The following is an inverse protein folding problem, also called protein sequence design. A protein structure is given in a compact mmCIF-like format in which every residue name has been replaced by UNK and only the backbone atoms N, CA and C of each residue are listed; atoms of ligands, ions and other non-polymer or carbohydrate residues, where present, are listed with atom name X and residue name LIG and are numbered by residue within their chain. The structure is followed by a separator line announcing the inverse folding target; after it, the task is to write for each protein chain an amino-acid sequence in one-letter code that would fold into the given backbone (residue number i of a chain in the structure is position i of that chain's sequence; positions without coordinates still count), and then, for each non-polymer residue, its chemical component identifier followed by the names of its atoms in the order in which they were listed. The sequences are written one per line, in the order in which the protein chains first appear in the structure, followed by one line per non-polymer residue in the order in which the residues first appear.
data_IF_656350378931
#
_entry.id   IF_656350378931
#
_cell.length_a   1.000
_cell.length_b   1.000
_cell.length_c   1.000
_cell.angle_alpha   90.00
_cell.angle_beta   90.00
_cell.angle_gamma   90.00
#
_symmetry.space_group_name_H-M   'P 1'
#
loop_
_entity.id
_entity.type
_entity.pdbx_description
1 polymer ?
#
# COMPACT_ATOMS: atom_id res chain seq x y z
N UNK A 1 17.72 -15.39 39.99
CA UNK A 1 16.38 -15.75 39.66
C UNK A 1 16.03 -15.27 38.43
N UNK A 2 15.18 -15.42 37.40
CA UNK A 2 14.29 -14.93 36.38
C UNK A 2 13.33 -13.45 36.49
N UNK A 3 14.00 -13.12 36.17
CA UNK A 3 12.49 -11.70 36.54
C UNK A 3 11.77 -11.81 35.62
N UNK A 4 10.21 -12.78 36.35
CA UNK A 4 9.12 -13.32 35.38
C UNK A 4 8.37 -11.37 36.09
N UNK A 5 7.97 -11.22 34.81
CA UNK A 5 6.97 -10.41 34.31
C UNK A 5 5.83 -10.26 35.33
N UNK A 6 5.50 -9.16 35.91
CA UNK A 6 4.37 -9.08 36.73
C UNK A 6 2.83 -9.73 36.15
N UNK A 7 1.91 -9.86 36.65
CA UNK A 7 0.60 -10.50 35.83
C UNK A 7 -0.43 -10.01 36.51
N UNK A 8 -1.24 -9.55 35.84
CA UNK A 8 -2.71 -9.14 36.15
C UNK A 8 -3.54 -9.75 37.22
N UNK A 9 -3.03 -10.70 38.61
CA UNK A 9 -3.02 -11.75 39.65
C UNK A 9 -2.06 -10.90 40.29
N UNK A 10 -0.84 -10.81 39.78
CA UNK A 10 -0.38 -9.53 40.62
C UNK A 10 -0.31 -9.03 40.91
N UNK A 11 -0.94 -7.74 40.52
CA UNK A 11 -1.96 -6.24 40.36
C UNK A 11 -3.44 -5.98 41.45
N UNK A 12 -3.64 -7.23 40.56
CA UNK A 12 -4.99 -7.77 41.92
C UNK A 12 -4.73 -7.55 43.46
N UNK A 13 -3.58 -8.80 43.87
CA UNK A 13 -2.93 -8.90 44.54
C UNK A 13 -3.00 -7.47 45.41
N UNK A 14 -1.66 -6.64 44.74
CA UNK A 14 -1.20 -5.60 45.33
C UNK A 14 -2.08 -4.50 45.74
N UNK A 15 -3.14 -4.14 44.71
CA UNK A 15 -4.10 -3.31 44.70
C UNK A 15 -4.98 -4.01 45.78
N UNK A 16 -5.62 -4.84 46.27
CA UNK A 16 -6.03 -5.71 47.19
C UNK A 16 -7.28 -5.23 46.73
N UNK A 17 -7.98 -6.05 45.37
CA UNK A 17 -8.86 -5.97 44.83
C UNK A 17 -8.80 -7.33 43.96
N UNK A 18 -9.93 -7.24 43.12
CA UNK A 18 -10.93 -8.80 42.39
C UNK A 18 -9.51 -8.88 41.20
N UNK A 19 -9.17 -9.54 40.63
CA UNK A 19 -8.99 -9.94 39.17
C UNK A 19 -10.05 -9.01 37.91
N UNK A 20 -11.18 -9.75 38.37
CA UNK A 20 -12.35 -8.88 37.50
C UNK A 20 -12.56 -7.50 37.50
N UNK A 21 -12.37 -6.55 38.96
CA UNK A 21 -11.96 -5.09 38.87
C UNK A 21 -10.98 -4.47 38.30
N UNK A 22 -9.83 -5.15 38.28
CA UNK A 22 -8.61 -4.57 37.16
C UNK A 22 -8.51 -4.87 35.93
N UNK A 23 -8.87 -5.75 36.05
CA UNK A 23 -9.53 -5.83 34.08
C UNK A 23 -10.33 -5.19 33.80
N UNK A 24 -11.77 -4.85 34.68
CA UNK A 24 -12.33 -3.33 34.12
C UNK A 24 -11.79 -2.31 34.18
N UNK A 25 -11.30 -1.83 35.17
CA UNK A 25 -9.89 -0.48 35.44
C UNK A 25 -9.22 -0.91 33.86
N UNK A 26 -8.82 -1.68 33.48
CA UNK A 26 -8.55 -1.52 31.88
C UNK A 26 -9.29 -0.90 30.99
N UNK A 27 -10.39 -1.66 31.22
CA UNK A 27 -10.83 -2.00 29.89
C UNK A 27 -12.34 -1.04 30.14
N UNK A 28 -12.77 -0.41 30.82
CA UNK A 28 -13.87 0.87 31.18
C UNK A 28 -13.62 1.22 32.18
N UNK A 29 -12.68 2.23 32.78
CA UNK A 29 -12.38 2.74 34.13
C UNK A 29 -13.44 3.77 34.00
N UNK A 30 -14.40 4.13 33.87
CA UNK A 30 -15.98 5.14 34.04
C UNK A 30 -16.72 4.15 34.53
N UNK A 31 -16.80 2.75 34.66
CA UNK A 31 -17.26 2.22 35.39
C UNK A 31 -16.80 1.66 36.61
N UNK A 32 -15.71 2.16 37.42
CA UNK A 32 -15.28 1.79 38.80
C UNK A 32 -14.80 3.12 39.24
N UNK A 33 -15.96 3.33 40.37
CA UNK A 33 -15.38 4.18 41.68
C UNK A 33 -13.86 5.18 41.61
N UNK A 34 -13.48 6.07 41.49
CA UNK A 34 -12.04 7.01 41.44
C UNK A 34 -11.39 6.60 42.72
N UNK A 35 -11.86 6.25 43.80
CA UNK A 35 -10.79 5.84 45.00
C UNK A 35 -10.24 4.21 44.40
N UNK A 36 -11.35 3.04 43.93
CA UNK A 36 -10.41 2.20 43.44
C UNK A 36 -9.81 1.88 42.43
N UNK A 37 -10.06 3.13 41.31
CA UNK A 37 -9.26 2.89 39.88
C UNK A 37 -8.28 3.72 40.20
N UNK A 38 -7.93 4.53 41.19
CA UNK A 38 -6.59 5.14 41.51
C UNK A 38 -5.75 3.96 42.38
N UNK A 39 -6.09 2.96 43.27
CA UNK A 39 -5.58 1.91 43.74
C UNK A 39 -4.68 1.11 42.80
N UNK A 40 -5.73 0.66 41.54
CA UNK A 40 -5.06 -0.13 40.93
C UNK A 40 -3.83 0.35 39.94
N UNK A 41 -4.54 1.68 39.59
CA UNK A 41 -3.53 2.71 38.70
C UNK A 41 -2.03 2.68 39.12
N UNK A 42 -1.97 2.86 40.55
CA UNK A 42 -1.10 3.04 42.22
C UNK A 42 0.24 1.85 41.62
N UNK A 43 -1.01 0.44 41.92
CA UNK A 43 -0.70 -0.96 41.90
C UNK A 43 -0.22 -1.49 40.40
N UNK A 44 -0.37 -0.72 39.13
CA UNK A 44 -0.60 -1.14 38.31
C UNK A 44 1.73 -0.24 38.08
N UNK A 45 1.68 1.02 37.76
CA UNK A 45 2.92 1.89 37.90
C UNK A 45 3.29 1.37 38.83
N UNK A 46 3.20 1.01 40.28
CA UNK A 46 4.47 0.39 41.24
C UNK A 46 5.30 -1.32 41.07
N UNK A 47 4.32 -2.10 40.17
CA UNK A 47 4.88 -3.06 39.38
C UNK A 47 5.03 -3.03 38.34
N UNK A 48 5.34 -2.01 37.50
CA UNK A 48 5.61 -1.98 36.60
C UNK A 48 4.82 -2.84 35.31
N UNK A 49 3.83 -3.37 35.78
CA UNK A 49 2.97 -3.79 34.76
C UNK A 49 2.45 -3.72 33.88
N UNK A 50 2.66 -4.17 32.63
CA UNK A 50 2.46 -3.59 30.81
C UNK A 50 1.55 -4.85 31.05
N UNK A 51 0.06 -4.39 30.32
CA UNK A 51 -1.18 -4.91 30.00
C UNK A 51 -0.51 -6.26 28.49
N UNK A 52 -0.69 -7.04 28.83
CA UNK A 52 -0.28 -7.95 27.51
C UNK A 52 -1.11 -7.83 26.71
N UNK A 53 -1.13 -7.49 25.48
CA UNK A 53 -2.37 -7.16 24.13
C UNK A 53 -2.88 -8.32 24.07
N UNK A 54 -2.03 -9.47 23.85
CA UNK A 54 -2.42 -10.51 23.69
C UNK A 54 -3.39 -11.69 24.46
N UNK A 55 -3.54 -10.85 25.79
CA UNK A 55 -4.40 -11.39 26.61
C UNK A 55 -5.41 -10.75 26.84
N UNK A 56 -5.05 -9.45 26.55
CA UNK A 56 -6.96 -8.37 26.44
C UNK A 56 -7.49 -8.93 25.12
N UNK A 57 -6.84 -9.59 24.35
CA UNK A 57 -7.77 -9.86 22.62
C UNK A 57 -7.75 -10.72 23.33
N UNK A 58 -7.69 -11.79 23.90
CA UNK A 58 -8.06 -13.09 24.62
C UNK A 58 -9.00 -13.38 25.58
N UNK A 59 -9.79 -12.18 26.15
CA UNK A 59 -10.66 -11.46 27.47
C UNK A 59 -11.54 -11.16 27.42
N UNK A 60 -11.28 -10.13 26.01
CA UNK A 60 -12.19 -9.02 25.56
C UNK A 60 -13.28 -10.02 24.10
N UNK A 61 -14.45 -10.08 24.51
CA UNK A 61 -15.16 -10.23 23.27
C UNK A 61 -15.01 -9.18 22.07
N UNK A 62 -14.51 -7.97 22.16
CA UNK A 62 -14.47 -6.89 21.46
C UNK A 62 -13.00 -7.07 20.74
N UNK A 63 -12.52 -7.58 19.33
CA UNK A 63 -11.85 -7.23 18.88
C UNK A 63 -11.00 -5.94 17.99
N UNK A 64 -10.17 -5.50 18.98
CA UNK A 64 -10.18 -4.14 18.68
C UNK A 64 -9.03 -3.34 17.63
N UNK A 65 -8.41 -4.72 17.08
CA UNK A 65 -7.12 -4.45 16.45
C UNK A 65 -7.55 -4.72 14.97
N UNK A 66 -6.64 -3.81 14.08
CA UNK A 66 -6.68 -4.47 13.19
C UNK A 66 -5.31 -4.26 12.35
N UNK A 67 -4.86 -5.53 11.58
CA UNK A 67 -3.89 -5.53 10.55
C UNK A 67 -3.64 -4.27 9.17
N UNK A 68 -2.48 -4.47 9.17
CA UNK A 68 -1.93 -3.90 7.83
C UNK A 68 -0.95 -4.20 7.68
N UNK A 69 -0.74 -5.08 6.41
CA UNK A 69 0.17 -5.91 5.55
C UNK A 69 0.77 -5.16 4.58
N UNK A 70 2.26 -4.55 4.94
CA UNK A 70 2.58 -3.85 3.83
C UNK A 70 3.34 -4.76 2.92
N UNK A 71 3.02 -4.16 1.40
CA UNK A 71 3.82 -5.11 0.30
C UNK A 71 5.11 -4.13 0.45
N UNK A 72 5.44 -3.32 -0.72
CA UNK A 72 6.68 -3.04 -1.21
C UNK A 72 7.37 -1.83 -0.22
N UNK A 73 7.79 -2.23 0.62
CA UNK A 73 8.30 -1.16 2.06
C UNK A 73 9.19 -0.02 1.15
N UNK A 74 10.08 -0.05 0.26
CA UNK A 74 10.89 0.89 -0.31
C UNK A 74 9.90 1.30 -1.76
N UNK A 75 8.71 1.61 -1.54
CA UNK A 75 7.73 2.30 -2.29
C UNK A 75 7.21 3.27 -1.24
N UNK A 76 7.32 4.66 -1.40
CA UNK A 76 6.88 5.48 -0.38
C UNK A 76 5.62 5.59 -0.72
N UNK A 77 4.84 5.15 -1.78
CA UNK A 77 3.43 5.45 -1.74
C UNK A 77 2.66 4.39 -1.10
N UNK A 78 2.90 3.66 -0.56
CA UNK A 78 2.55 2.51 0.44
C UNK A 78 2.33 3.06 2.07
N UNK A 79 3.84 3.41 2.26
CA UNK A 79 3.50 4.36 3.24
C UNK A 79 2.69 5.77 3.49
N UNK A 80 2.77 6.77 2.29
CA UNK A 80 1.31 7.33 2.42
C UNK A 80 0.10 6.64 2.43
N UNK A 81 -0.11 5.69 1.52
CA UNK A 81 -1.33 5.27 1.85
C UNK A 81 -1.98 4.28 3.37
N UNK A 82 -0.65 3.81 3.37
CA UNK A 82 -0.86 3.20 4.78
C UNK A 82 -1.20 4.21 6.05
N UNK A 83 -0.29 5.85 6.27
CA UNK A 83 -0.89 6.44 7.16
C UNK A 83 -2.12 6.71 7.02
N UNK A 84 -2.94 7.16 5.77
CA UNK A 84 -3.95 7.82 5.96
C UNK A 84 -4.91 6.64 6.70
N UNK A 85 -4.86 4.88 6.05
CA UNK A 85 -5.52 4.25 6.57
C UNK A 85 -5.79 3.99 8.11
N UNK A 86 -4.33 4.12 8.45
CA UNK A 86 -3.86 4.31 10.37
C UNK A 86 -5.02 5.08 10.80
N UNK A 87 -4.77 6.50 10.52
CA UNK A 87 -5.50 8.07 11.05
C UNK A 87 -7.11 7.41 10.80
N UNK A 88 -7.79 7.02 9.46
CA UNK A 88 -8.83 6.61 9.94
C UNK A 88 -9.58 5.37 10.65
N UNK A 89 -8.45 4.46 10.81
CA UNK A 89 -8.50 3.16 11.89
C UNK A 89 -8.35 3.96 12.93
N UNK A 90 -7.48 4.70 13.84
CA UNK A 90 -7.80 4.99 14.83
C UNK A 90 -8.76 6.12 14.88
N UNK A 91 -9.14 6.88 14.21
CA UNK A 91 -10.40 7.97 14.20
C UNK A 91 -11.61 7.10 14.80
N UNK A 92 -11.49 5.34 14.00
CA UNK A 92 -12.62 4.85 14.44
C UNK A 92 -12.81 3.77 15.63
N UNK A 93 -11.66 4.10 16.34
CA UNK A 93 -11.75 3.41 17.70
C UNK A 93 -10.50 2.10 17.77
N UNK A 94 -10.09 1.77 16.71
CA UNK A 94 -9.10 0.68 16.73
C UNK A 94 -7.84 0.89 16.54
N UNK A 95 -7.38 -0.05 17.30
CA UNK A 95 -5.54 -0.44 17.04
C UNK A 95 -5.43 -0.77 16.00
N UNK A 96 -4.20 -0.24 15.43
CA UNK A 96 -3.18 -0.40 14.13
C UNK A 96 -2.33 -1.52 14.48
N UNK A 97 -2.45 -2.71 13.83
CA UNK A 97 -0.93 -3.28 13.76
C UNK A 97 -0.14 -3.46 12.19
N UNK A 98 0.88 -3.12 12.16
CA UNK A 98 1.88 -3.05 10.68
C UNK A 98 2.60 -4.00 10.78
N UNK A 99 2.42 -5.09 9.92
CA UNK A 99 3.12 -6.35 9.42
C UNK A 99 3.86 -5.90 7.60
N UNK A 100 5.39 -6.20 8.21
CA UNK A 100 6.06 -6.02 6.75
C UNK A 100 6.20 -7.03 6.27
N UNK A 101 5.87 -7.37 5.02
CA UNK A 101 5.78 -8.64 3.70
C UNK A 101 7.31 -7.83 3.82
N UNK A 102 7.96 -9.33 4.10
CA UNK A 102 9.48 -10.28 3.44
C UNK A 102 9.19 -10.56 2.08
N UNK A 103 9.71 -9.07 0.95
CA UNK A 103 9.62 -10.24 -0.91
C UNK A 103 10.81 -10.47 -0.36
N UNK A 104 10.73 -12.09 -0.94
CA UNK A 104 11.51 -12.70 -1.47
C UNK A 104 11.31 -13.21 -2.75
N UNK A 105 12.73 -12.81 -3.34
CA UNK A 105 13.01 -13.32 -5.01
C UNK A 105 12.06 -12.69 -5.92
N UNK A 106 11.53 -11.34 -5.91
CA UNK A 106 10.62 -10.83 -6.56
C UNK A 106 8.94 -11.41 -6.42
N UNK A 107 8.43 -12.11 -5.53
CA UNK A 107 7.68 -12.70 -4.87
C UNK A 107 6.76 -11.87 -4.08
N UNK A 108 5.29 -11.30 -4.06
CA UNK A 108 4.47 -10.47 -3.30
C UNK A 108 4.72 -10.69 -1.91
N UNK A 109 3.81 -10.24 -1.14
CA UNK A 109 3.31 -10.39 -0.03
C UNK A 109 3.12 -12.03 0.34
N UNK A 110 3.79 -12.33 1.22
CA UNK A 110 3.54 -14.00 1.83
C UNK A 110 2.58 -14.06 2.64
N UNK A 111 1.87 -14.92 2.91
CA UNK A 111 0.57 -15.70 3.64
C UNK A 111 1.47 -15.36 5.51
N UNK A 112 2.44 -15.73 5.69
CA UNK A 112 3.04 -16.06 6.97
C UNK A 112 2.49 -14.65 7.65
N UNK A 113 2.53 -13.41 7.13
CA UNK A 113 1.93 -12.59 8.16
C UNK A 113 0.70 -12.42 8.24
N UNK A 114 -0.17 -12.43 7.35
CA UNK A 114 -1.64 -12.79 7.34
C UNK A 114 -2.54 -13.93 8.54
N UNK A 115 -1.34 -15.00 8.47
CA UNK A 115 -1.86 -15.91 9.21
C UNK A 115 -0.97 -15.40 11.09
N UNK A 116 -0.08 -15.03 10.84
CA UNK A 116 0.49 -14.09 12.28
C UNK A 116 -0.71 -13.31 12.57
N UNK A 117 -0.98 -12.23 11.70
CA UNK A 117 -2.67 -11.18 12.32
C UNK A 117 -3.86 -12.18 13.00
N UNK A 118 -3.93 -13.41 12.25
CA UNK A 118 -5.54 -13.92 12.30
C UNK A 118 -4.95 -14.69 13.69
N UNK A 119 -3.98 -14.99 13.61
CA UNK A 119 -3.23 -15.64 15.26
C UNK A 119 -3.32 -14.56 16.22
N UNK A 120 -3.00 -13.52 16.30
CA UNK A 120 -3.52 -12.26 17.17
C UNK A 120 -4.93 -12.12 17.14
N UNK A 121 -5.81 -12.54 16.70
CA UNK A 121 -7.31 -12.49 16.27
C UNK A 121 -7.60 -11.10 16.18
N UNK A 122 -7.14 -10.30 14.82
CA UNK A 122 -7.33 -9.22 14.35
C UNK A 122 -9.16 -9.20 13.90
N UNK A 123 -9.61 -7.72 14.14
CA UNK A 123 -10.83 -7.47 13.58
C UNK A 123 -10.65 -8.03 11.98
N UNK A 124 -10.09 -7.21 11.48
CA UNK A 124 -9.78 -7.53 9.99
C UNK A 124 -8.14 -6.66 9.31
N UNK A 125 -8.48 -6.81 8.16
CA UNK A 125 -6.83 -6.73 8.06
C UNK A 125 -7.06 -5.98 6.13
N UNK A 126 -6.17 -4.70 6.34
CA UNK A 126 -5.70 -4.44 5.34
C UNK A 126 -4.30 -5.00 4.33
N UNK A 127 -4.29 -4.93 3.52
CA UNK A 127 -3.48 -5.41 2.47
C UNK A 127 -3.00 -4.21 1.29
N UNK A 128 -1.66 -3.94 1.50
CA UNK A 128 -1.54 -2.61 0.97
C UNK A 128 -0.38 -2.98 -0.04
N UNK A 129 -0.74 -2.70 -0.93
CA UNK A 129 0.39 -2.60 -2.79
C UNK A 129 -0.04 -4.27 -3.16
N UNK A 130 0.90 -4.99 -4.35
CA UNK A 130 0.63 -6.48 -4.64
C UNK A 130 0.84 -7.18 -3.96
N UNK A 131 -0.52 -8.28 -4.27
CA UNK A 131 -0.07 -9.30 -3.44
C UNK A 131 -0.33 -10.18 -4.68
N UNK A 132 0.18 -10.99 -4.97
CA UNK A 132 0.49 -11.82 -6.30
C UNK A 132 -0.61 -13.18 -6.64
N UNK A 133 -0.41 -13.98 -5.23
CA UNK A 133 -1.03 -15.30 -4.74
C UNK A 133 -2.65 -15.22 -4.28
N UNK A 134 -3.73 -15.36 -5.23
CA UNK A 134 -5.01 -15.16 -4.81
C UNK A 134 -5.27 -16.15 -3.92
N UNK A 135 -4.82 -17.40 -4.14
CA UNK A 135 -5.28 -18.93 -3.82
C UNK A 135 -4.62 -19.39 -2.36
N UNK A 136 -3.40 -18.77 -2.12
CA UNK A 136 -2.79 -18.63 -0.66
C UNK A 136 -3.19 -17.86 0.62
N UNK A 137 -3.77 -16.85 -0.39
CA UNK A 137 -3.98 -15.81 0.35
C UNK A 137 -5.76 -15.52 1.44
N UNK A 138 -6.63 -16.37 0.08
CA UNK A 138 -7.80 -16.83 0.85
C UNK A 138 -7.49 -17.41 1.99
N UNK A 139 -7.16 -19.25 1.76
CA UNK A 139 -6.76 -19.48 3.01
C UNK A 139 -6.23 -19.07 4.17
N UNK A 140 -4.97 -17.96 4.05
CA UNK A 140 -4.00 -17.55 4.56
C UNK A 140 -4.93 -16.58 5.68
N UNK A 141 -6.32 -15.81 4.96
CA UNK A 141 -7.31 -15.00 5.66
C UNK A 141 -8.32 -16.09 6.46
N UNK A 142 -8.77 -16.74 5.84
CA UNK A 142 -10.23 -17.72 6.44
C UNK A 142 -11.20 -16.76 6.32
N UNK A 143 -12.03 -16.91 7.77
CA UNK A 143 -13.19 -16.02 7.59
C UNK A 143 -12.67 -14.34 7.74
N UNK A 144 -11.62 -13.78 8.32
CA UNK A 144 -11.33 -12.97 8.62
C UNK A 144 -11.90 -11.73 7.42
N UNK A 145 -12.03 -10.50 7.35
CA UNK A 145 -12.62 -9.55 6.23
C UNK A 145 -11.39 -8.90 6.40
N UNK A 146 -11.17 -8.97 4.88
CA UNK A 146 -9.87 -8.19 4.17
C UNK A 146 -10.42 -7.20 3.23
N UNK A 147 -9.25 -6.59 2.89
CA UNK A 147 -9.56 -5.18 1.82
C UNK A 147 -8.17 -4.93 1.27
N UNK A 148 -8.01 -5.35 -0.17
CA UNK A 148 -6.63 -5.33 -1.00
C UNK A 148 -6.78 -3.98 -1.45
N UNK A 149 -5.59 -3.04 -1.40
CA UNK A 149 -5.42 -1.79 -1.58
C UNK A 149 -4.68 -1.65 -2.97
N UNK A 150 -4.79 -1.39 -3.92
CA UNK A 150 -3.66 -1.21 -4.98
C UNK A 150 -3.39 -2.07 -5.67
N UNK A 151 -3.75 -3.07 -5.40
CA UNK A 151 -4.15 -4.46 -6.13
C UNK A 151 -4.82 -4.66 -7.50
N UNK A 152 -4.05 -5.75 -8.26
CA UNK A 152 -5.03 -5.73 -9.61
C UNK A 152 -6.07 -7.01 -9.07
N UNK A 153 -6.74 -7.41 -7.80
CA UNK A 153 -7.64 -8.41 -7.58
C UNK A 153 -8.19 -8.23 -7.95
N UNK A 154 -9.65 -9.59 -7.96
CA UNK A 154 -10.91 -8.91 -7.67
C UNK A 154 -11.57 -9.62 -6.63
N UNK A 155 -13.00 -8.77 -6.16
CA UNK A 155 -13.25 -9.00 -4.99
C UNK A 155 -14.12 -10.41 -4.76
N UNK A 156 -13.76 -11.03 -3.56
CA UNK A 156 -14.66 -12.24 -3.30
C UNK A 156 -15.41 -12.10 -1.61
N UNK A 157 -15.82 -13.21 -1.15
CA UNK A 157 -16.51 -13.32 -0.58
C UNK A 157 -16.17 -12.69 0.59
N UNK A 158 -15.00 -12.66 1.21
CA UNK A 158 -14.95 -12.46 2.67
C UNK A 158 -13.82 -11.16 2.28
N UNK A 159 -13.71 -10.77 1.34
CA UNK A 159 -12.84 -9.10 0.60
C UNK A 159 -13.32 -8.55 0.34
N UNK A 160 -12.97 -7.19 -0.27
CA UNK A 160 -12.81 -6.49 -0.94
C UNK A 160 -11.56 -5.71 -1.34
N UNK A 161 -12.08 -4.87 -2.65
CA UNK A 161 -11.22 -4.16 -2.92
C UNK A 161 -11.22 -2.59 -3.45
N UNK A 162 -9.80 -1.62 -3.01
CA UNK A 162 -9.70 -0.46 -3.71
C UNK A 162 -8.33 -0.75 -4.26
N UNK A 163 -8.95 0.09 -5.90
CA UNK A 163 -7.89 0.14 -6.97
C UNK A 163 -7.90 1.58 -7.27
N UNK A 164 -6.90 1.57 -8.11
CA UNK A 164 -6.89 3.04 -9.22
C UNK A 164 -7.40 2.75 -10.28
N UNK A 165 -7.95 3.29 -11.52
CA UNK A 165 -8.11 3.19 -12.37
C UNK A 165 -6.62 3.82 -13.52
N UNK A 166 -5.91 2.32 -13.11
CA UNK A 166 -4.74 1.68 -14.08
C UNK A 166 -5.07 2.51 -15.97
N UNK A 167 -6.53 1.86 -16.41
CA UNK A 167 -7.06 2.27 -17.87
C UNK A 167 -6.84 3.68 -18.43
N UNK A 168 -7.68 4.65 -17.14
CA UNK A 168 -7.76 6.07 -17.30
C UNK A 168 -6.35 6.28 -17.29
N UNK A 169 -5.13 5.91 -15.78
CA UNK A 169 -4.29 6.77 -15.65
C UNK A 169 -2.73 6.57 -16.73
N UNK A 170 -2.66 5.76 -17.41
CA UNK A 170 -2.50 5.56 -18.95
C UNK A 170 -2.62 5.88 -19.75
N UNK A 171 -4.11 6.05 -20.05
CA UNK A 171 -4.59 6.71 -20.73
C UNK A 171 -3.65 8.11 -20.96
N UNK A 172 -4.01 8.96 -19.76
CA UNK A 172 -3.89 10.32 -19.92
C UNK A 172 -2.44 10.59 -19.83
N UNK A 173 -1.09 9.70 -19.22
CA UNK A 173 -0.03 9.45 -20.05
C UNK A 173 0.34 9.82 -20.90
N UNK A 174 0.05 8.78 -22.25
CA UNK A 174 0.25 8.62 -23.20
C UNK A 174 -0.58 9.53 -24.33
N UNK A 175 -1.87 10.18 -23.93
CA UNK A 175 -2.21 11.48 -24.60
C UNK A 175 -1.43 12.39 -24.44
N UNK A 176 -0.93 12.36 -23.41
CA UNK A 176 0.18 14.05 -22.89
C UNK A 176 1.13 13.38 -24.08
N UNK A 177 2.00 13.10 -23.55
CA UNK A 177 3.46 12.53 -24.22
C UNK A 177 2.92 12.05 -25.88
N UNK A 178 1.97 12.14 -26.40
CA UNK A 178 1.71 12.35 -27.68
C UNK A 178 1.24 13.62 -28.16
N UNK A 179 0.54 14.38 -27.60
CA UNK A 179 0.10 15.40 -27.62
C UNK A 179 1.57 16.76 -27.51
N UNK A 180 2.66 16.03 -26.97
CA UNK A 180 3.54 16.91 -26.84
C UNK A 180 4.63 16.01 -28.29
N UNK A 181 4.11 15.51 -29.05
CA UNK A 181 4.32 15.43 -30.01
C UNK A 181 5.41 14.02 -30.44
N UNK A 182 5.33 13.01 -29.19
CA UNK A 182 5.97 12.00 -29.29
C UNK A 182 5.49 11.05 -29.92
N UNK A 183 5.81 10.32 -30.95
CA UNK A 183 5.30 9.40 -31.59
C UNK A 183 5.88 7.70 -31.28
N UNK A 184 7.20 7.69 -30.60
CA UNK A 184 8.25 6.52 -29.89
C UNK A 184 8.05 6.63 -28.60
N UNK A 185 6.81 6.46 -28.02
CA UNK A 185 7.06 6.20 -26.55
C UNK A 185 7.01 4.49 -25.93
N UNK A 186 8.37 4.49 -25.21
CA UNK A 186 8.56 3.41 -24.53
C UNK A 186 8.25 3.05 -23.70
N UNK A 187 7.25 1.94 -22.94
CA UNK A 187 6.96 1.32 -21.63
C UNK A 187 8.23 0.80 -20.73
N UNK A 188 8.49 1.10 -19.75
CA UNK A 188 9.60 0.78 -18.80
C UNK A 188 8.48 0.12 -18.02
N UNK A 189 8.68 -1.66 -18.06
CA UNK A 189 7.29 -2.35 -17.04
C UNK A 189 7.69 -2.29 -15.48
N UNK A 190 6.40 -3.06 -15.25
CA UNK A 190 6.82 -3.27 -13.37
C UNK A 190 7.13 -4.87 -13.26
N UNK A 191 7.56 -5.34 -14.45
CA UNK A 191 8.26 -6.72 -14.13
C UNK A 191 7.06 -7.62 -14.35
N UNK A 192 6.76 -8.72 -13.65
CA UNK A 192 5.77 -9.53 -13.06
C UNK A 192 4.72 -9.22 -12.01
N UNK A 193 3.34 -9.54 -12.30
CA UNK A 193 2.72 -9.46 -11.60
C UNK A 193 1.35 -8.82 -11.59
N UNK A 194 0.04 -8.59 -11.37
CA UNK A 194 -1.49 -8.13 -11.99
C UNK A 194 -1.19 -6.56 -12.54
N UNK A 195 -1.07 -5.73 -11.08
CA UNK A 195 -0.60 -4.36 -11.36
C UNK A 195 -0.14 -4.42 -12.79
N UNK A 196 1.56 -5.11 -12.87
CA UNK A 196 2.26 -4.45 -13.81
C UNK A 196 1.52 -5.02 -14.85
N UNK A 197 1.03 -6.13 -15.26
CA UNK A 197 -0.03 -6.58 -16.73
C UNK A 197 -1.25 -5.73 -17.27
N UNK A 198 -1.98 -4.78 -15.97
CA UNK A 198 -3.03 -3.94 -16.03
C UNK A 198 -2.04 -2.73 -16.50
N UNK A 199 -1.60 -2.29 -16.78
CA UNK A 199 -0.80 -0.70 -16.49
C UNK A 199 -0.10 -1.21 -18.30
N UNK A 200 0.51 -2.44 -18.31
CA UNK A 200 1.05 -2.88 -19.42
C UNK A 200 0.05 -2.72 -20.41
N UNK A 201 -1.25 -3.82 -20.21
CA UNK A 201 -2.23 -3.72 -21.11
C UNK A 201 -3.08 -2.03 -21.43
N UNK A 202 -3.10 -1.75 -20.36
CA UNK A 202 -3.09 -0.31 -20.40
C UNK A 202 -2.21 1.00 -21.82
N UNK A 203 -1.32 0.52 -21.60
CA UNK A 203 -0.05 1.26 -22.21
C UNK A 203 -0.41 0.82 -24.05
N UNK A 204 -0.68 -0.60 -24.29
CA UNK A 204 -1.22 -1.11 -25.63
C UNK A 204 -2.44 -0.24 -26.10
N UNK A 205 -3.44 -0.56 -25.04
CA UNK A 205 -4.54 -0.17 -25.68
C UNK A 205 -4.89 1.76 -26.02
N UNK A 206 -3.73 2.17 -25.10
CA UNK A 206 -3.55 3.77 -25.31
C UNK A 206 -2.89 3.47 -27.03
N UNK A 207 -1.74 3.13 -26.26
CA UNK A 207 -1.10 3.62 -27.89
C UNK A 207 -2.04 3.02 -29.16
N UNK A 208 -2.40 2.25 -28.78
CA UNK A 208 -3.36 1.44 -30.26
C UNK A 208 -4.73 2.90 -30.53
N UNK A 209 -4.97 3.58 -29.62
CA UNK A 209 -6.29 4.50 -29.64
C UNK A 209 -5.58 6.00 -31.18
N UNK A 210 -4.02 6.28 -30.36
CA UNK A 210 -3.32 6.90 -31.45
C UNK A 210 -2.82 6.78 -32.56
N UNK A 211 -3.37 5.35 -32.91
CA UNK A 211 -2.85 4.97 -34.29
C UNK A 211 -0.91 4.80 -34.39
N UNK A 212 -0.59 4.00 -33.12
CA UNK A 212 0.92 3.67 -32.86
C UNK A 212 1.09 2.40 -32.67
N UNK A 213 -0.18 1.69 -32.73
CA UNK A 213 0.47 0.41 -32.57
C UNK A 213 1.63 -0.39 -33.03
N UNK A 214 2.44 0.23 -34.35
CA UNK A 214 3.39 -0.24 -34.59
C UNK A 214 4.50 0.38 -34.32
N UNK A 215 4.48 0.96 -33.19
CA UNK A 215 5.16 1.59 -32.12
C UNK A 215 5.78 1.20 -31.40
N UNK A 216 4.89 0.35 -30.53
CA UNK A 216 4.80 -0.52 -29.17
C UNK A 216 6.29 -1.05 -28.96
N UNK A 217 6.36 -0.20 -27.81
CA UNK A 217 8.12 -0.57 -27.33
C UNK A 217 7.62 -0.98 -25.78
N UNK A 218 8.20 -2.52 -25.31
CA UNK A 218 8.27 -2.62 -23.73
C UNK A 218 9.58 -2.97 -23.42
N UNK A 219 9.95 -2.77 -22.32
CA UNK A 219 11.34 -2.76 -21.82
C UNK A 219 11.00 -4.10 -20.65
N UNK A 220 11.19 -4.51 -20.12
CA UNK A 220 11.23 -5.20 -19.01
C UNK A 220 12.03 -4.98 -17.91
N UNK A 221 11.65 -4.47 -16.39
CA UNK A 221 12.02 -3.96 -15.61
C UNK A 221 11.30 -3.99 -14.73
N UNK A 222 11.12 -3.62 -13.56
CA UNK A 222 11.14 -4.00 -12.43
C UNK A 222 10.29 -2.42 -11.46
N UNK A 223 9.73 -2.59 -10.33
CA UNK A 223 9.19 -1.34 -9.67
C UNK A 223 10.01 -0.47 -8.48
N UNK A 224 11.62 -0.90 -8.65
CA UNK A 224 12.48 -0.04 -8.07
C UNK A 224 13.40 0.54 -8.93
N UNK A 225 14.05 2.13 -8.30
CA UNK A 225 14.80 2.69 -8.77
C UNK A 225 15.76 2.00 -10.01
N UNK A 226 16.31 0.43 -8.95
CA UNK A 226 17.50 0.26 -9.91
C UNK A 226 17.39 -0.40 -10.86
N UNK A 227 15.92 -1.09 -11.24
CA UNK A 227 15.57 -1.86 -12.10
C UNK A 227 15.30 -0.95 -13.07
N UNK A 228 14.81 0.34 -12.85
CA UNK A 228 14.20 1.42 -14.15
C UNK A 228 15.84 1.76 -14.43
N UNK A 229 16.62 2.09 -13.76
CA UNK A 229 18.04 2.12 -14.67
C UNK A 229 18.93 1.47 -15.02
N UNK A 230 18.96 0.01 -15.05
CA UNK A 230 19.33 -0.85 -15.51
C UNK A 230 19.02 -1.25 -16.92
N UNK A 231 17.38 -0.86 -16.71
CA UNK A 231 16.68 -1.69 -17.75
C UNK A 231 16.82 -0.49 -19.14
N UNK A 232 16.63 0.69 -18.73
CA UNK A 232 16.98 2.02 -19.56
C UNK A 232 18.53 1.59 -20.22
N UNK A 233 19.40 1.58 -19.35
CA UNK A 233 20.93 1.92 -19.46
C UNK A 233 21.03 0.85 -20.48
N UNK A 234 20.47 -0.86 -20.28
CA UNK A 234 20.43 -1.79 -21.22
C UNK A 234 19.98 -1.49 -22.93
N UNK A 235 18.74 -0.68 -22.79
CA UNK A 235 18.38 -0.42 -23.78
C UNK A 235 18.93 0.59 -24.92
N UNK A 236 19.50 2.11 -23.90
CA UNK A 236 20.63 2.88 -24.61
C UNK A 236 21.99 1.96 -24.61
N UNK A 237 22.31 1.12 -24.59
CA UNK A 237 23.46 0.42 -25.29
C UNK A 237 23.44 -0.25 -26.27
N UNK A 238 21.99 -1.19 -26.48
CA UNK A 238 21.41 -1.40 -27.78
C UNK A 238 21.24 -0.49 -28.72
N UNK A 239 21.62 0.65 -28.55
CA UNK A 239 21.43 1.79 -29.84
C UNK A 239 20.31 2.22 -29.76
N UNK A 240 19.36 1.95 -29.26
CA UNK A 240 17.59 2.34 -29.28
C UNK A 240 17.78 4.18 -28.71
N UNK A 241 16.97 5.07 -29.08
CA UNK A 241 16.86 6.09 -28.50
C UNK A 241 15.53 6.84 -28.52
N UNK A 242 14.66 6.44 -26.79
CA UNK A 242 13.39 6.68 -26.94
C UNK A 242 13.13 8.22 -26.83
N UNK A 243 12.24 8.69 -27.53
CA UNK A 243 11.26 9.96 -27.59
C UNK A 243 10.88 10.18 -26.32
N UNK A 244 9.92 8.92 -25.79
CA UNK A 244 9.76 9.56 -24.48
C UNK A 244 9.84 7.99 -23.68
N UNK A 245 9.51 8.03 -22.29
CA UNK A 245 9.53 7.07 -21.62
C UNK A 245 8.12 6.99 -20.73
N UNK A 246 7.34 6.02 -20.94
CA UNK A 246 6.21 5.98 -19.81
C UNK A 246 6.64 4.59 -18.73
N UNK A 247 7.32 5.19 -17.51
CA UNK A 247 7.42 3.81 -16.56
C UNK A 247 6.46 3.72 -15.61
N UNK A 248 6.58 2.54 -15.39
CA UNK A 248 5.94 1.74 -14.24
C UNK A 248 5.26 2.33 -13.08
N UNK A 249 6.13 3.09 -12.10
CA UNK A 249 6.03 3.59 -10.94
C UNK A 249 7.08 5.21 -11.10
N UNK A 250 7.04 5.90 -10.09
CA UNK A 250 8.16 7.04 -9.84
C UNK A 250 9.50 6.65 -9.57
N UNK A 251 9.45 5.65 -9.07
CA UNK A 251 10.71 5.04 -8.22
C UNK A 251 11.45 4.43 -10.02
N UNK A 252 10.86 3.66 -10.78
CA UNK A 252 11.32 3.31 -11.84
C UNK A 252 11.79 4.50 -12.60
N UNK A 253 11.17 5.45 -12.74
CA UNK A 253 11.16 6.69 -13.25
C UNK A 253 12.31 7.38 -13.12
N UNK A 254 12.88 7.45 -12.03
CA UNK A 254 13.66 8.07 -11.38
C UNK A 254 14.65 7.52 -12.22
N UNK A 255 15.53 5.97 -11.44
CA UNK A 255 16.42 5.22 -12.43
C UNK A 255 16.57 5.40 -14.13
N UNK A 256 15.43 5.67 -15.09
CA UNK A 256 15.28 6.34 -16.23
C UNK A 256 15.72 7.25 -16.42
N UNK A 257 15.41 7.87 -15.41
CA UNK A 257 16.04 9.60 -15.49
C UNK A 257 17.85 9.78 -15.34
N UNK A 258 18.12 8.80 -14.56
CA UNK A 258 19.55 8.68 -13.86
C UNK A 258 20.00 7.99 -15.16
N UNK A 259 19.69 6.99 -15.89
CA UNK A 259 20.35 6.28 -16.85
C UNK A 259 20.38 7.51 -17.98
N UNK A 260 19.37 8.14 -18.56
CA UNK A 260 19.27 8.86 -19.42
C UNK A 260 20.33 10.16 -19.16
N UNK A 261 20.54 10.63 -18.04
CA UNK A 261 21.51 11.70 -18.02
C UNK A 261 22.91 11.39 -17.99
N UNK A 262 23.18 10.05 -17.45
CA UNK A 262 24.55 9.34 -17.54
C UNK A 262 25.22 9.38 -19.16
N UNK A 263 23.76 9.20 -20.18
CA UNK A 263 23.95 8.95 -21.48
C UNK A 263 24.08 9.99 -22.29
N UNK A 264 23.76 11.34 -21.30
CA UNK A 264 23.64 12.53 -22.10
C UNK A 264 22.27 12.73 -23.06
N UNK A 265 21.39 11.76 -23.26
CA UNK A 265 20.37 11.66 -24.08
C UNK A 265 19.14 12.35 -23.34
N UNK A 266 18.60 13.41 -24.04
CA UNK A 266 17.38 13.89 -23.75
C UNK A 266 15.66 13.14 -24.32
N UNK A 267 14.71 12.70 -23.16
CA UNK A 267 13.36 11.84 -23.34
C UNK A 267 12.65 12.30 -22.64
N UNK A 268 11.70 12.55 -23.06
CA UNK A 268 10.59 12.73 -21.94
C UNK A 268 10.27 11.73 -21.09
N UNK A 269 10.16 11.40 -20.06
CA UNK A 269 9.79 10.86 -18.48
C UNK A 269 8.46 11.27 -18.14
N UNK A 270 7.96 10.42 -17.66
CA UNK A 270 6.63 10.05 -16.71
C UNK A 270 6.56 8.92 -16.00
N UNK A 271 6.09 9.02 -14.49
CA UNK A 271 6.27 8.10 -13.91
C UNK A 271 4.46 7.57 -13.12
N UNK A 272 3.97 7.16 -12.44
CA UNK A 272 2.99 6.45 -11.82
C UNK A 272 3.19 6.39 -10.25
N UNK A 273 2.27 7.13 -9.37
CA UNK A 273 2.41 7.09 -8.15
C UNK A 273 2.29 8.75 -7.23
N UNK A 274 2.51 9.50 -8.21
CA UNK A 274 3.12 10.79 -7.71
C UNK A 274 3.40 11.03 -6.33
N UNK A 275 4.62 10.38 -5.84
CA UNK A 275 5.01 10.28 -4.42
C UNK A 275 5.97 12.02 -4.30
N UNK A 276 5.77 12.34 -3.22
CA UNK A 276 6.57 13.15 -2.62
C UNK A 276 7.50 14.23 -3.39
N UNK A 277 8.76 13.06 -3.81
CA UNK A 277 9.97 13.13 -4.31
C UNK A 277 10.14 13.68 -5.80
N UNK A 278 8.62 13.46 -6.42
CA UNK A 278 8.14 13.66 -7.34
C UNK A 278 8.32 14.97 -7.91
N UNK A 279 7.63 15.96 -6.83
CA UNK A 279 7.76 17.19 -7.21
C UNK A 279 8.74 17.56 -7.04
N UNK A 280 10.37 17.54 -6.56
CA UNK A 280 11.23 18.22 -6.17
C UNK A 280 12.26 19.13 -7.17
N UNK A 281 12.05 19.80 -7.18
CA UNK A 281 12.64 21.48 -7.99
C UNK A 281 13.49 20.33 -9.14
N UNK A 282 14.65 19.54 -8.67
CA UNK A 282 15.41 18.80 -9.73
C UNK A 282 15.02 17.79 -10.24
N UNK A 283 14.02 17.15 -10.19
CA UNK A 283 13.26 15.91 -10.39
C UNK A 283 12.33 16.30 -11.31
N UNK A 284 11.49 17.22 -11.07
CA UNK A 284 10.31 17.58 -11.48
C UNK A 284 9.06 16.55 -12.45
N UNK A 285 8.84 15.36 -11.97
CA UNK A 285 8.48 14.37 -12.52
C UNK A 285 6.80 14.17 -13.01
N UNK A 286 6.65 14.08 -14.34
CA UNK A 286 5.34 14.14 -14.81
C UNK A 286 4.75 12.83 -14.49
N UNK A 287 4.32 12.67 -13.35
CA UNK A 287 3.53 11.36 -12.93
C UNK A 287 2.05 11.26 -12.29
N UNK A 288 1.46 10.09 -12.51
CA UNK A 288 0.20 10.05 -12.57
C UNK A 288 -0.61 10.28 -10.65
N UNK A 289 -1.07 11.00 -10.47
CA UNK A 289 -1.04 10.84 -8.92
C UNK A 289 -2.94 10.11 -8.79
N UNK A 290 -2.36 9.19 -8.20
CA UNK A 290 -3.57 7.95 -7.86
C UNK A 290 -4.13 8.12 -6.36
N UNK A 291 -4.38 9.17 -6.14
CA UNK A 291 -4.55 10.16 -4.91
C UNK A 291 -4.93 8.93 -3.47
N UNK A 292 -3.44 9.02 -3.15
CA UNK A 292 -3.16 7.91 -1.97
C UNK A 292 -4.34 8.26 -0.70
N UNK A 293 -4.64 9.41 -0.69
CA UNK A 293 -5.49 9.93 0.19
C UNK A 293 -6.97 9.59 0.03
N UNK A 294 -7.76 9.64 -0.92
CA UNK A 294 -8.82 9.10 -0.94
C UNK A 294 -9.07 7.56 -1.34
N UNK A 295 -7.64 7.05 -1.81
CA UNK A 295 -7.73 5.57 -1.81
C UNK A 295 -7.36 5.17 0.18
N UNK A 296 -6.86 5.44 0.93
CA UNK A 296 -6.46 5.28 2.05
C UNK A 296 -7.63 5.19 2.87
N UNK A 297 -8.37 6.96 2.42
CA UNK A 297 -10.17 6.37 3.02
C UNK A 297 -10.83 5.78 2.87
N UNK A 298 -11.34 5.30 1.32
CA UNK A 298 -11.85 4.59 0.50
C UNK A 298 -11.77 3.16 1.22
N UNK A 299 -10.10 2.94 1.42
CA UNK A 299 -9.72 1.44 1.80
C UNK A 299 -10.45 0.98 3.38
N UNK A 300 -10.09 2.55 4.63
CA UNK A 300 -10.53 1.95 5.79
C UNK A 300 -11.84 1.92 6.10
N UNK A 301 -13.13 2.52 5.33
CA UNK A 301 -14.25 2.89 4.82
C UNK A 301 -14.79 1.50 4.68
N UNK A 302 -14.19 0.66 3.59
CA UNK A 302 -14.90 -0.44 3.33
C UNK A 302 -14.80 -1.16 3.99
N UNK A 303 -13.30 -1.57 4.49
CA UNK A 303 -12.77 -2.34 5.90
C UNK A 303 -14.06 -2.63 7.18
N UNK A 304 -14.39 -0.83 7.44
CA UNK A 304 -15.56 -0.94 8.23
C UNK A 304 -16.86 -1.24 7.72
N UNK A 305 -16.47 -1.47 6.78
CA UNK A 305 -18.23 -1.80 6.34
C UNK A 305 -18.30 -3.10 6.06
N UNK A 306 -17.11 -3.75 5.61
CA UNK A 306 -17.11 -5.33 5.50
C UNK A 306 -17.75 -6.06 6.80
N UNK A 307 -16.95 -5.55 7.68
CA UNK A 307 -17.06 -5.97 9.09
C UNK A 307 -17.91 -6.12 9.68
N UNK A 308 -18.71 -4.68 9.56
CA UNK A 308 -19.92 -4.38 9.74
C UNK A 308 -21.38 -5.44 9.38
N UNK A 309 -20.86 -5.77 8.53
CA UNK A 309 -22.08 -6.37 7.93
C UNK A 309 -21.33 -7.13 6.29
N UNK A 310 -20.77 -8.35 6.91
CA UNK A 310 -20.14 -9.89 6.23
C UNK A 310 -21.08 -10.20 5.07
N UNK A 311 -22.49 -10.51 5.48
CA UNK A 311 -23.01 -11.13 4.19
C UNK A 311 -23.86 -9.79 3.77
N UNK A 312 -23.85 -8.46 3.75
CA UNK A 312 -24.35 -7.49 3.33
C UNK A 312 -24.59 -7.31 1.75
N UNK A 313 -25.25 -6.86 1.07
CA UNK A 313 -25.13 -6.94 -0.39
C UNK A 313 -24.73 -5.12 -0.15
N UNK A 314 -23.38 -5.22 -0.74
CA UNK A 314 -22.76 -3.94 -1.08
C UNK A 314 -21.22 -3.89 -2.04
N UNK A 315 -21.14 -2.62 -2.62
CA UNK A 315 -19.82 -2.88 -3.53
C UNK A 315 -18.40 -2.99 -3.06
N UNK A 316 -18.01 -4.13 -3.20
CA UNK A 316 -17.06 -4.70 -2.81
C UNK A 316 -16.20 -4.36 -3.36
N UNK A 317 -15.79 -3.58 -4.46
CA UNK A 317 -15.09 -2.52 -4.53
C UNK A 317 -15.10 -1.04 -4.80
N UNK A 318 -13.67 -0.13 -5.08
CA UNK A 318 -14.15 0.75 -5.36
C UNK A 318 -12.89 1.50 -6.16
N UNK A 319 -12.97 2.15 -7.52
CA UNK A 319 -11.76 2.46 -7.99
C UNK A 319 -11.68 4.10 -7.91
N UNK A 320 -10.40 4.31 -7.69
CA UNK A 320 -10.30 5.92 -7.61
C UNK A 320 -9.81 6.56 -8.98
N UNK A 321 -10.26 7.71 -9.54
CA UNK A 321 -10.25 8.18 -10.70
C UNK A 321 -8.28 8.62 -11.04
N UNK A 322 -7.49 8.47 -11.29
CA UNK A 322 -6.56 8.95 -11.58
C UNK A 322 -6.50 10.55 -12.04
N UNK A 323 -5.42 11.24 -11.53
CA UNK A 323 -5.41 12.48 -12.58
C UNK A 323 -3.25 12.55 -12.83
N UNK A 324 -3.16 13.32 -14.15
CA UNK A 324 -1.92 13.73 -14.39
C UNK A 324 -1.18 15.01 -14.06
N UNK A 325 -0.44 14.83 -13.26
CA UNK A 325 -0.05 15.71 -12.87
C UNK A 325 1.86 16.03 -13.91
N UNK A 326 1.48 17.13 -14.16
CA UNK A 326 2.47 17.68 -15.53
C UNK A 326 3.48 18.68 -14.88
N UNK A 327 4.73 17.85 -14.88
CA UNK A 327 6.14 18.94 -14.76
C UNK A 327 7.21 18.36 -15.51
N UNK A 328 8.65 19.17 -15.49
CA UNK A 328 9.37 19.37 -16.38
C UNK A 328 9.85 18.17 -17.01
N UNK A 329 10.19 17.23 -16.61
CA UNK A 329 10.41 15.64 -16.78
C UNK A 329 9.65 15.64 -18.74
N UNK A 330 8.57 15.71 -18.87
CA UNK A 330 8.13 15.59 -19.77
C UNK A 330 7.42 16.59 -20.78
N UNK A 331 8.65 18.04 -20.42
CA UNK A 331 8.38 18.85 -21.33
C UNK A 331 9.36 19.20 -22.71
N UNK A 332 9.94 17.67 -22.33
CA UNK A 332 10.92 18.02 -23.41
C UNK A 332 11.20 18.39 -25.00
N UNK A 333 11.45 18.76 -25.56
CA UNK A 333 11.00 19.05 -26.80
C UNK A 333 11.12 18.52 -27.99
N UNK A 334 10.59 17.49 -28.53
CA UNK A 334 10.80 16.52 -29.45
C UNK A 334 11.99 16.60 -30.20
N UNK A 335 12.42 16.07 -30.28
CA UNK A 335 14.42 15.85 -31.48
C UNK A 335 13.53 16.17 -32.88
N UNK A 336 13.73 17.29 -33.68
CA UNK A 336 13.80 17.17 -35.03
C UNK A 336 14.76 15.74 -35.51
N UNK A 337 13.83 14.66 -36.20
CA UNK A 337 14.36 13.65 -37.08
C UNK A 337 15.41 14.19 -37.96
#
# INVERSE_FOLDING_TARGET
MPNRRPTIRDVAKHAGVSKSLVSLVLSDPSKVSSLRRSRVEDSIRELGYQPNLAARSLVAENRHAIGVVLGELHNPWVLEVAEVVREQLQAAGFDVLFSAAAIHDGQGIGTAELQALRDLRVSGILVVGSADDAASFESALGETPAVFVGSGREPQANTAVASIDDEQGFGLVIDHLVSGGNGQITHVSGGSGPVAALREAAYHRAMQRHGLREQVQVVEAGPSLQAGYEAVAQLLASGKRPQALACFNDLCAFGAMQALDEAGISAAVTGYDNISLSSLGRISLTSVDSDSQDLGRGSARLLLHLMRNPEGKFARQIKILPRLIVRASSEVPPRSL
#
